data_IF_036535605380
#
_entry.id   IF_036535605380
#
_cell.length_a   1.000
_cell.length_b   1.000
_cell.length_c   1.000
_cell.angle_alpha   90.00
_cell.angle_beta   90.00
_cell.angle_gamma   90.00
#
_symmetry.space_group_name_H-M   'P 1'
#
loop_
_entity.id
_entity.type
_entity.pdbx_description
1 polymer ?
#
# COMPACT_ATOMS: atom_id res chain seq x y z
N UNK A 1 -9.52 2.74 -2.48
CA UNK A 1 -10.13 1.83 -1.16
C UNK A 1 -10.30 3.25 0.12
N UNK A 2 -11.31 4.29 -0.25
CA UNK A 2 -11.16 5.31 0.86
C UNK A 2 -12.88 5.40 0.58
N UNK A 3 -13.96 4.67 1.56
CA UNK A 3 -15.67 4.84 1.63
C UNK A 3 -15.63 5.53 2.72
N UNK A 4 -15.96 7.30 2.08
CA UNK A 4 -16.53 7.88 3.53
C UNK A 4 -18.04 7.88 4.02
N UNK A 5 -18.95 7.13 3.17
CA UNK A 5 -19.75 6.33 3.97
C UNK A 5 -20.06 5.16 4.79
N UNK A 6 -18.66 4.88 5.33
CA UNK A 6 -17.80 3.35 6.06
C UNK A 6 -17.50 3.87 7.03
N UNK A 7 -16.57 5.36 7.24
CA UNK A 7 -15.64 5.56 8.06
C UNK A 7 -15.35 6.94 7.96
N UNK A 8 -15.30 8.07 8.92
CA UNK A 8 -14.97 9.54 8.20
C UNK A 8 -13.40 9.52 7.66
N UNK A 9 -12.72 8.58 6.87
CA UNK A 9 -11.79 8.67 5.90
C UNK A 9 -11.82 9.45 4.95
N UNK A 10 -11.54 10.57 4.71
CA UNK A 10 -11.70 11.68 3.67
C UNK A 10 -13.01 11.92 3.70
N UNK A 11 -13.54 13.62 3.70
CA UNK A 11 -14.79 14.14 3.70
C UNK A 11 -15.08 14.44 2.04
N UNK A 12 -16.11 14.17 2.12
CA UNK A 12 -16.87 14.64 0.83
C UNK A 12 -16.03 13.80 -0.43
N UNK A 13 -15.56 14.77 -1.51
CA UNK A 13 -15.14 14.18 -2.42
C UNK A 13 -13.83 13.40 -2.26
N UNK A 14 -13.17 13.68 -1.40
CA UNK A 14 -11.86 12.56 -0.56
C UNK A 14 -12.52 11.29 -0.21
N UNK A 15 -14.14 11.18 0.25
CA UNK A 15 -14.18 9.58 0.62
C UNK A 15 -15.01 9.32 -0.53
N UNK A 16 -15.40 9.78 -1.87
CA UNK A 16 -15.93 9.10 -2.75
C UNK A 16 -15.11 7.92 -3.10
N UNK A 17 -15.98 6.64 -2.92
CA UNK A 17 -15.60 5.34 -3.11
C UNK A 17 -15.05 4.78 -4.40
N UNK A 18 -16.07 6.01 -5.51
CA UNK A 18 -15.08 5.32 -6.87
C UNK A 18 -14.78 6.61 -7.62
N UNK A 19 -14.00 7.79 -7.25
CA UNK A 19 -13.63 8.78 -8.08
C UNK A 19 -12.27 8.46 -8.15
N UNK A 20 -11.76 8.42 -9.23
CA UNK A 20 -10.61 8.31 -9.75
C UNK A 20 -9.59 9.57 -10.00
N UNK A 21 -10.25 10.75 -9.33
CA UNK A 21 -10.00 12.16 -9.47
C UNK A 21 -9.69 12.85 -7.80
N UNK A 22 -10.41 12.35 -7.38
CA UNK A 22 -10.95 12.87 -6.04
C UNK A 22 -10.72 12.67 -4.72
N UNK A 23 -10.21 10.71 -5.00
CA UNK A 23 -10.14 10.45 -4.03
C UNK A 23 -9.02 10.15 -2.82
N UNK A 24 -9.07 9.98 -1.99
CA UNK A 24 -7.86 10.65 -1.09
C UNK A 24 -6.48 9.87 -1.80
N UNK A 25 -6.95 8.36 -1.92
CA UNK A 25 -5.63 7.49 -1.94
C UNK A 25 -5.28 7.15 -3.32
N UNK A 26 -5.88 7.83 -4.22
CA UNK A 26 -5.62 8.15 -5.97
C UNK A 26 -5.66 9.45 -6.19
N UNK A 27 -6.50 10.26 -6.10
CA UNK A 27 -6.47 11.68 -6.96
C UNK A 27 -6.66 12.49 -6.55
N UNK A 28 -6.58 12.52 -4.71
CA UNK A 28 -5.94 13.76 -4.50
C UNK A 28 -4.82 14.21 -4.27
N UNK A 29 -3.91 15.00 -3.66
CA UNK A 29 -2.62 15.76 -3.53
C UNK A 29 -1.70 14.86 -3.62
N UNK A 30 -2.19 13.85 -2.51
CA UNK A 30 -0.97 12.60 -2.36
C UNK A 30 -1.64 10.97 -2.51
N UNK A 31 -2.50 11.17 -3.45
CA UNK A 31 -2.99 9.57 -3.75
C UNK A 31 -1.96 9.50 -4.54
N UNK A 32 -2.02 8.19 -5.41
CA UNK A 32 -1.03 7.25 -6.17
C UNK A 32 -0.96 8.17 -7.91
N UNK A 33 -2.28 8.07 -8.49
CA UNK A 33 -1.91 8.71 -9.48
C UNK A 33 -1.47 9.92 -9.67
N UNK A 34 -2.13 10.96 -9.01
CA UNK A 34 -1.77 12.04 -8.80
C UNK A 34 0.03 12.69 -8.30
N UNK A 35 0.15 11.79 -7.64
CA UNK A 35 1.50 11.68 -6.98
C UNK A 35 2.95 11.51 -7.75
N UNK A 36 2.46 10.50 -8.35
CA UNK A 36 3.28 9.74 -9.36
C UNK A 36 3.72 10.24 -10.80
N UNK A 37 2.48 11.21 -11.26
CA UNK A 37 2.61 11.94 -12.36
C UNK A 37 3.82 12.81 -12.12
N UNK A 38 4.15 13.53 -10.85
CA UNK A 38 4.53 14.50 -10.56
C UNK A 38 6.03 14.20 -10.00
N UNK A 39 6.30 13.12 -9.83
CA UNK A 39 7.14 12.07 -8.77
C UNK A 39 8.73 12.22 -10.07
N UNK A 40 9.80 12.57 -10.24
CA UNK A 40 10.59 13.12 -11.33
C UNK A 40 11.38 11.82 -11.52
N UNK A 41 11.65 10.86 -10.43
CA UNK A 41 11.90 9.42 -10.33
C UNK A 41 11.12 8.13 -11.05
N UNK A 42 10.28 8.67 -11.48
CA UNK A 42 9.27 7.63 -11.86
C UNK A 42 8.09 8.15 -12.99
N UNK A 43 8.17 7.25 -13.77
CA UNK A 43 7.43 7.23 -15.41
C UNK A 43 6.24 6.20 -15.40
N UNK A 44 4.99 7.09 -15.80
CA UNK A 44 4.09 6.38 -15.90
C UNK A 44 4.06 5.47 -17.35
N UNK A 45 4.17 4.33 -17.35
CA UNK A 45 4.24 3.56 -18.91
C UNK A 45 3.10 2.91 -19.34
N UNK A 46 1.91 2.44 -18.30
CA UNK A 46 1.10 2.13 -18.67
C UNK A 46 -0.20 2.46 -18.09
N UNK A 47 -1.37 2.46 -18.53
CA UNK A 47 -2.60 3.00 -17.92
C UNK A 47 -3.90 2.23 -18.75
N UNK A 48 -4.15 1.58 -17.41
CA UNK A 48 -5.85 0.48 -17.95
C UNK A 48 -6.84 0.96 -17.22
N UNK A 49 -8.13 1.20 -17.88
CA UNK A 49 -9.42 1.79 -17.08
C UNK A 49 -9.76 -0.02 -17.10
N UNK A 50 -10.39 0.32 -15.78
CA UNK A 50 -11.32 -0.84 -15.54
C UNK A 50 -12.68 -0.92 -16.37
N UNK A 51 -13.26 -2.13 -16.61
CA UNK A 51 -14.46 -2.42 -17.43
C UNK A 51 -15.48 -1.65 -16.23
N UNK A 52 -16.66 -1.30 -16.84
CA UNK A 52 -17.86 -1.01 -15.72
C UNK A 52 -18.28 -1.96 -15.00
N UNK A 53 -18.60 -1.49 -13.49
CA UNK A 53 -18.76 -1.99 -12.51
C UNK A 53 -17.73 -3.19 -11.91
N UNK A 54 -16.83 -3.13 -12.40
CA UNK A 54 -15.54 -3.65 -11.75
C UNK A 54 -14.89 -3.37 -10.66
N UNK A 55 -14.63 -4.13 -9.67
CA UNK A 55 -13.83 -4.22 -8.33
C UNK A 55 -12.36 -2.75 -8.65
N UNK A 56 -12.00 -2.90 -9.53
CA UNK A 56 -10.61 -1.78 -9.86
C UNK A 56 -11.07 -1.33 -11.27
N UNK A 57 -10.88 -0.01 -11.16
CA UNK A 57 -11.34 0.97 -11.92
C UNK A 57 -10.29 1.84 -12.45
N UNK A 58 -8.82 1.39 -11.97
CA UNK A 58 -7.92 1.22 -12.92
C UNK A 58 -6.79 0.72 -12.82
N UNK A 59 -5.85 0.32 -13.77
CA UNK A 59 -4.83 -0.57 -13.39
C UNK A 59 -3.72 1.02 -14.11
N UNK A 60 -2.32 1.01 -13.20
CA UNK A 60 -1.63 2.04 -13.46
C UNK A 60 -0.16 1.21 -13.21
N UNK A 61 0.74 1.55 -14.61
CA UNK A 61 2.12 0.45 -14.49
C UNK A 61 3.14 1.51 -14.36
N UNK A 62 4.06 1.72 -13.37
CA UNK A 62 4.82 3.05 -12.90
C UNK A 62 6.61 2.37 -12.81
N UNK A 63 7.00 2.47 -13.90
CA UNK A 63 8.71 2.55 -13.93
C UNK A 63 9.50 3.31 -13.08
N UNK A 64 10.49 2.86 -12.42
CA UNK A 64 11.02 4.10 -11.34
C UNK A 64 12.60 3.82 -11.77
N UNK A 65 13.15 4.97 -12.52
CA UNK A 65 14.29 5.54 -13.51
C UNK A 65 15.57 5.09 -11.86
N UNK A 66 16.56 4.05 -12.31
CA UNK A 66 17.41 3.69 -11.57
C UNK A 66 18.79 4.29 -11.52
N UNK A 67 19.01 4.51 -10.39
CA UNK A 67 20.40 5.62 -10.27
C UNK A 67 21.49 3.85 -9.96
N UNK A 68 22.55 4.37 -10.83
CA UNK A 68 23.78 3.69 -10.31
C UNK A 68 24.11 2.55 -9.49
N UNK A 69 23.84 1.01 -8.95
CA UNK A 69 23.84 0.25 -8.39
C UNK A 69 22.81 -0.09 -7.74
N UNK A 70 21.89 0.99 -8.22
CA UNK A 70 20.64 0.11 -7.59
C UNK A 70 19.95 -0.82 -8.58
N UNK A 71 18.53 -1.69 -8.14
CA UNK A 71 17.57 -2.49 -8.52
C UNK A 71 16.66 -1.98 -9.31
N UNK A 72 16.60 -2.40 -11.28
CA UNK A 72 15.32 -1.96 -11.54
C UNK A 72 13.68 -2.13 -10.47
N UNK A 73 12.97 -1.00 -10.76
CA UNK A 73 11.62 -1.73 -9.90
C UNK A 73 10.45 -1.26 -10.98
N UNK A 74 9.76 -2.04 -10.84
CA UNK A 74 8.46 -1.73 -11.31
C UNK A 74 7.11 -1.79 -10.59
N UNK A 75 6.35 -1.32 -10.76
CA UNK A 75 5.15 -1.11 -9.62
C UNK A 75 3.80 -1.09 -10.58
N UNK A 76 2.88 -2.25 -10.38
CA UNK A 76 1.34 -2.13 -10.97
C UNK A 76 0.74 -1.73 -9.50
N UNK A 77 0.28 -0.45 -9.66
CA UNK A 77 -0.93 -0.65 -8.95
C UNK A 77 -2.28 -0.59 -9.22
N UNK A 78 -3.14 -1.17 -8.63
CA UNK A 78 -4.65 -1.07 -8.57
C UNK A 78 -5.24 -0.06 -7.66
N UNK A 79 -5.95 0.43 -8.46
CA UNK A 79 -7.29 1.65 -8.00
C UNK A 79 -8.96 0.93 -7.76
N UNK A 80 -8.87 0.24 -6.43
CA UNK A 80 -9.63 -0.38 -6.19
C UNK A 80 -10.90 0.65 -5.48
N UNK A 81 -12.21 0.49 -6.44
CA UNK A 81 -12.95 1.39 -5.47
C UNK A 81 -13.69 0.52 -3.93
N UNK A 82 -13.41 1.76 -3.47
CA UNK A 82 -13.81 1.52 -1.76
C UNK A 82 -15.31 1.09 -1.54
N UNK A 83 -15.91 1.30 -2.17
CA UNK A 83 -17.74 0.23 -2.04
C UNK A 83 -17.27 -1.32 -2.43
N UNK A 84 -16.44 -1.67 -2.89
CA UNK A 84 -15.45 -2.72 -3.35
C UNK A 84 -13.98 -3.32 -2.42
N UNK A 85 -14.18 -2.76 -1.05
CA UNK A 85 -12.93 -2.83 -0.31
C UNK A 85 -12.90 -4.53 -0.04
N UNK A 86 -14.45 -5.41 0.13
CA UNK A 86 -14.40 -6.07 0.20
C UNK A 86 -13.56 -7.56 -0.67
N UNK A 87 -13.38 -7.17 -1.67
CA UNK A 87 -13.07 -7.67 -2.85
C UNK A 87 -11.66 -7.52 -3.54
N UNK A 88 -11.38 -6.27 -2.86
CA UNK A 88 -9.51 -5.64 -2.70
C UNK A 88 -8.67 -6.42 -1.41
N UNK A 89 -9.71 -6.91 -0.51
CA UNK A 89 -9.00 -7.42 0.82
C UNK A 89 -8.93 -9.15 0.29
N UNK A 90 -9.99 -9.75 -0.22
CA UNK A 90 -9.63 -11.21 -0.95
C UNK A 90 -8.35 -11.62 -2.03
N UNK A 91 -8.43 -10.50 -2.69
CA UNK A 91 -7.58 -10.30 -3.64
C UNK A 91 -5.96 -10.55 -3.30
N UNK A 92 -5.81 -9.41 -2.42
CA UNK A 92 -4.58 -9.31 -1.76
C UNK A 92 -4.00 -10.45 -0.81
N UNK A 93 -4.96 -11.00 0.29
CA UNK A 93 -5.00 -12.12 1.07
C UNK A 93 -4.55 -13.24 0.37
N UNK A 94 -5.32 -13.53 -0.87
CA UNK A 94 -4.98 -14.68 -1.92
C UNK A 94 -3.72 -14.32 -2.61
N UNK A 95 -3.13 -13.35 -2.88
CA UNK A 95 -2.39 -12.99 -3.39
C UNK A 95 -0.95 -13.30 -2.44
N UNK A 96 -1.03 -12.61 -1.07
CA UNK A 96 -0.17 -12.87 -0.31
C UNK A 96 0.07 -14.64 0.08
N UNK A 97 -0.97 -15.43 -0.06
CA UNK A 97 -1.01 -17.09 -0.22
C UNK A 97 -0.33 -17.66 -1.46
N UNK A 98 -0.94 -17.02 -2.14
CA UNK A 98 -0.38 -17.59 -3.55
C UNK A 98 0.67 -17.88 -4.33
N UNK A 99 0.59 -18.46 -5.28
CA UNK A 99 1.61 -18.53 -6.72
C UNK A 99 1.27 -16.69 -7.22
N UNK A 100 1.93 -15.36 -6.79
CA UNK A 100 2.06 -14.75 -8.35
C UNK A 100 3.64 -14.37 -8.72
N UNK A 101 3.85 -13.24 -9.69
CA UNK A 101 5.10 -12.55 -10.24
C UNK A 101 5.80 -11.94 -9.30
N UNK A 102 4.67 -10.76 -8.44
CA UNK A 102 5.29 -9.80 -7.82
C UNK A 102 6.58 -10.51 -6.74
N UNK A 103 7.53 -9.50 -6.84
CA UNK A 103 8.28 -9.65 -5.45
C UNK A 103 8.24 -8.85 -4.01
N UNK A 104 7.23 -8.09 -4.25
CA UNK A 104 6.67 -7.46 -3.09
C UNK A 104 5.33 -7.38 -3.02
N UNK A 105 4.24 -7.41 -2.32
CA UNK A 105 2.60 -7.13 -2.64
C UNK A 105 2.67 -6.09 -1.76
N UNK A 106 1.61 -4.92 -1.50
CA UNK A 106 1.58 -4.17 -1.00
C UNK A 106 -0.01 -3.66 -0.76
N UNK A 107 -0.48 -3.17 0.20
CA UNK A 107 -1.84 -2.77 0.71
C UNK A 107 -1.43 -1.55 0.94
N UNK A 108 -2.14 -0.39 0.62
CA UNK A 108 -2.25 0.87 1.08
C UNK A 108 -3.60 1.94 1.15
N UNK A 109 -4.03 1.93 2.20
CA UNK A 109 -5.23 2.33 2.06
C UNK A 109 -6.06 2.65 3.46
N UNK A 110 -7.27 2.17 3.70
CA UNK A 110 -8.31 2.35 4.81
C UNK A 110 -7.74 0.52 5.25
N UNK A 111 -7.93 -0.06 6.50
CA UNK A 111 -7.80 -1.22 7.04
C UNK A 111 -9.31 -1.96 7.11
N UNK A 112 -8.95 -2.61 6.25
CA UNK A 112 -10.46 -3.21 6.24
C UNK A 112 -10.73 -4.49 7.29
N UNK A 113 -9.68 -4.85 8.18
CA UNK A 113 -9.84 -5.84 8.37
C UNK A 113 -10.11 -5.14 9.82
N UNK A 114 -10.07 -3.82 10.23
CA UNK A 114 -10.55 -3.30 11.20
C UNK A 114 -11.87 -3.02 11.66
N UNK A 115 -12.78 -3.12 10.52
CA UNK A 115 -14.43 -3.17 10.21
C UNK A 115 -15.28 -4.50 9.93
N UNK A 116 -14.51 -5.73 9.92
CA UNK A 116 -14.86 -7.03 10.06
C UNK A 116 -13.44 -7.94 9.87
N UNK A 117 -14.25 -9.27 10.56
CA UNK A 117 -13.20 -10.61 10.20
C UNK A 117 -12.77 -10.71 9.12
N UNK A 118 -11.23 -11.48 8.85
CA UNK A 118 -10.88 -11.70 8.13
C UNK A 118 -11.68 -12.72 7.39
N UNK A 119 -11.40 -12.94 5.87
CA UNK A 119 -12.28 -14.02 4.58
C UNK A 119 -11.67 -15.21 5.42
N UNK A 120 -12.13 -16.48 4.89
CA UNK A 120 -11.95 -17.85 4.51
C UNK A 120 -10.82 -17.73 3.34
N UNK A 121 -9.25 -17.97 4.24
CA UNK A 121 -8.46 -18.37 2.87
C UNK A 121 -8.40 -19.71 2.42
N UNK A 122 -7.97 -19.54 1.06
CA UNK A 122 -8.26 -20.79 0.50
C UNK A 122 -6.51 -21.94 1.21
N UNK A 123 -6.79 -23.01 1.09
CA UNK A 123 -5.34 -23.72 1.50
C UNK A 123 -4.57 -23.88 0.68
N UNK A 124 -4.01 -22.58 0.46
CA UNK A 124 -2.31 -22.58 -0.21
C UNK A 124 -1.36 -22.78 0.22
N UNK A 125 -0.27 -23.72 -0.23
CA UNK A 125 0.91 -23.57 0.28
C UNK A 125 2.02 -22.37 1.16
N UNK A 126 2.02 -22.56 2.52
CA UNK A 126 3.23 -21.62 3.50
C UNK A 126 3.56 -20.73 2.30
N UNK A 127 2.65 -19.73 1.80
CA UNK A 127 4.10 -18.43 1.23
C UNK A 127 5.11 -18.10 1.76
N UNK A 128 6.10 -17.50 1.07
CA UNK A 128 7.32 -16.82 1.65
C UNK A 128 7.59 -15.58 0.85
N UNK A 129 6.36 -15.23 0.61
CA UNK A 129 5.86 -13.12 -0.06
C UNK A 129 6.26 -12.66 0.57
N UNK A 130 7.46 -11.06 0.47
CA UNK A 130 7.07 -10.04 1.00
C UNK A 130 6.26 -9.07 0.58
N UNK A 131 5.54 -8.66 2.09
CA UNK A 131 4.47 -8.27 2.01
C UNK A 131 4.86 -6.83 3.03
N UNK A 132 4.38 -5.40 2.67
CA UNK A 132 3.85 -4.55 2.95
C UNK A 132 2.60 -3.61 3.06
N UNK A 133 1.77 -3.66 4.48
CA UNK A 133 1.27 -2.93 4.85
C UNK A 133 0.77 -1.42 5.24
N UNK A 134 0.39 -0.50 4.58
CA UNK A 134 -0.10 0.73 4.82
C UNK A 134 -1.11 0.95 5.62
N UNK A 135 -1.58 0.52 6.76
CA UNK A 135 -2.84 1.35 7.04
C UNK A 135 -3.13 1.68 8.33
N UNK A 136 -4.33 2.22 9.05
CA UNK A 136 -4.19 2.10 10.77
C UNK A 136 -4.25 0.71 11.36
N UNK A 137 -3.07 0.84 12.42
CA UNK A 137 -3.05 -0.78 12.73
C UNK A 137 -2.89 -1.35 12.33
N UNK A 138 -2.19 -2.25 11.48
CA UNK A 138 -1.92 -2.80 10.23
C UNK A 138 -1.35 -4.01 10.95
N UNK A 139 -0.18 -3.85 11.79
CA UNK A 139 0.59 -4.69 12.77
C UNK A 139 -0.48 -5.34 13.43
N UNK A 140 -1.67 -4.56 14.47
CA UNK A 140 -2.97 -5.62 14.75
C UNK A 140 -3.67 -6.74 14.13
N UNK A 141 -4.31 -6.07 13.37
CA UNK A 141 -4.86 -6.83 12.27
C UNK A 141 -4.70 -7.52 11.24
N UNK A 142 -3.63 -6.79 10.65
CA UNK A 142 -3.60 -7.63 9.58
C UNK A 142 -2.47 -8.94 10.07
N UNK A 143 -1.23 -8.19 10.92
CA UNK A 143 -0.14 -8.89 11.10
C UNK A 143 -0.84 -11.00 11.70
N UNK A 144 -1.79 -10.84 12.21
CA UNK A 144 -2.06 -12.74 13.00
C UNK A 144 -2.29 -13.15 11.54
N UNK A 145 -3.21 -12.91 10.72
CA UNK A 145 -3.61 -13.18 8.85
C UNK A 145 -2.02 -13.31 8.15
N UNK A 146 -1.62 -12.45 8.23
CA UNK A 146 0.00 -12.82 7.10
C UNK A 146 0.48 -13.64 8.14
N UNK A 147 0.87 -13.79 9.24
CA UNK A 147 1.40 -15.45 9.90
C UNK A 147 0.70 -15.84 9.79
N UNK A 148 -0.71 -16.95 9.88
CA UNK A 148 -1.35 -17.82 9.17
C UNK A 148 -0.61 -18.19 7.97
N UNK A 149 -1.11 -17.07 6.79
CA UNK A 149 -0.26 -17.82 5.63
C UNK A 149 1.12 -17.77 5.17
N UNK A 150 1.78 -17.65 5.87
CA UNK A 150 3.31 -17.54 5.99
C UNK A 150 4.18 -16.66 5.49
N UNK A 151 3.11 -15.78 5.04
CA UNK A 151 3.83 -14.12 4.49
C UNK A 151 4.80 -13.24 5.45
N UNK A 152 5.71 -12.33 4.95
CA UNK A 152 6.85 -12.02 5.70
C UNK A 152 6.33 -10.51 5.35
N UNK A 153 6.20 -9.97 6.45
CA UNK A 153 5.96 -8.66 6.29
C UNK A 153 7.57 -8.04 6.79
N UNK A 154 7.56 -6.68 5.98
CA UNK A 154 8.47 -5.62 5.72
C UNK A 154 8.31 -4.41 5.98
N UNK A 155 6.93 -4.49 6.14
CA UNK A 155 6.47 -2.88 6.44
C UNK A 155 5.10 -2.82 6.88
N UNK A 156 4.69 -2.74 8.37
CA UNK A 156 3.26 -2.25 9.11
C UNK A 156 3.54 -1.27 9.63
N UNK A 157 2.40 -0.78 10.22
CA UNK A 157 2.07 0.39 11.39
C UNK A 157 1.52 0.14 12.57
N UNK A 158 1.50 0.52 13.54
CA UNK A 158 1.34 0.93 14.89
C UNK A 158 -0.16 1.23 15.77
N UNK A 159 -0.34 2.52 14.58
CA UNK A 159 -1.26 3.82 15.13
C UNK A 159 -1.82 4.02 13.76
N UNK A 160 -2.73 4.70 13.66
CA UNK A 160 -3.75 5.37 12.51
C UNK A 160 -2.46 6.06 12.17
N UNK A 161 -2.70 6.36 11.10
CA UNK A 161 -1.68 7.03 9.78
C UNK A 161 -2.76 7.57 9.11
N UNK A 162 -1.84 8.13 8.01
CA UNK A 162 -2.36 8.68 6.65
C UNK A 162 -1.47 7.66 5.48
N UNK A 163 -1.91 6.70 4.83
CA UNK A 163 -1.31 5.45 4.40
C UNK A 163 -1.49 6.75 2.26
N UNK A 164 -0.58 7.17 1.91
CA UNK A 164 -0.50 8.16 0.94
C UNK A 164 0.76 7.70 0.37
N UNK A 165 0.87 8.49 -1.31
CA UNK A 165 1.56 7.94 -2.04
C UNK A 165 3.54 7.72 -1.67
N UNK A 166 3.46 9.42 -0.83
CA UNK A 166 4.76 9.14 -0.11
C UNK A 166 5.88 8.37 0.29
N UNK A 167 4.63 7.66 0.92
CA UNK A 167 5.45 6.18 1.36
C UNK A 167 5.71 4.76 0.54
N UNK A 168 4.60 4.60 -0.75
CA UNK A 168 4.95 3.62 -1.83
C UNK A 168 6.54 4.37 -2.28
N UNK A 169 6.79 5.58 -2.62
CA UNK A 169 7.84 6.05 -3.26
C UNK A 169 9.09 5.53 -2.71
N UNK A 170 9.10 6.38 -0.95
CA UNK A 170 9.60 5.83 0.39
C UNK A 170 9.95 4.11 -0.17
N UNK A 171 9.13 3.66 -0.09
CA UNK A 171 9.24 1.87 0.15
C UNK A 171 9.94 1.40 -0.83
N UNK A 172 9.58 1.75 -2.36
CA UNK A 172 9.98 1.52 -3.97
C UNK A 172 11.74 1.78 -3.81
N UNK A 173 12.15 3.15 -3.61
CA UNK A 173 13.35 3.97 -3.80
C UNK A 173 13.95 2.88 -2.85
N UNK A 174 13.81 2.70 -1.65
CA UNK A 174 14.79 1.73 -0.91
C UNK A 174 14.76 0.59 -0.74
N UNK A 175 13.82 -0.40 -1.18
CA UNK A 175 14.01 -1.76 -1.94
C UNK A 175 15.07 -1.76 -3.08
N UNK A 176 14.60 -0.32 -3.69
CA UNK A 176 15.54 -0.45 -4.96
C UNK A 176 16.89 -0.24 -4.55
N UNK A 177 17.94 0.69 -3.54
CA UNK A 177 19.04 0.71 -3.06
C UNK A 177 19.28 -0.48 -1.93
N UNK A 178 18.75 -1.10 -1.03
CA UNK A 178 19.07 -2.49 -0.21
C UNK A 178 18.46 -3.37 -0.15
N UNK A 179 17.51 -3.71 -1.27
CA UNK A 179 16.56 -4.86 -1.14
C UNK A 179 15.62 -5.34 -0.53
N UNK A 180 15.00 -6.24 -0.38
CA UNK A 180 13.83 -6.47 0.45
C UNK A 180 13.83 -7.11 1.89
N UNK A 181 15.41 -7.61 2.10
CA UNK A 181 15.67 -7.79 3.33
C UNK A 181 15.64 -6.73 4.41
N UNK A 182 16.58 -5.76 4.37
CA UNK A 182 16.75 -4.86 4.86
C UNK A 182 15.92 -3.71 5.85
N UNK A 183 14.81 -4.78 6.13
CA UNK A 183 13.92 -3.76 7.43
C UNK A 183 13.81 -2.48 8.04
N UNK A 184 14.99 -2.45 8.41
CA UNK A 184 15.91 -1.93 9.35
C UNK A 184 15.82 -0.37 8.36
N UNK A 185 16.59 -0.64 7.12
CA UNK A 185 16.37 0.70 6.28
C UNK A 185 15.13 0.98 5.27
N UNK A 186 14.45 0.16 5.39
CA UNK A 186 12.60 0.37 4.68
C UNK A 186 12.21 1.14 6.03
N UNK A 187 12.07 0.71 7.11
CA UNK A 187 11.71 1.47 7.71
C UNK A 187 11.83 2.69 8.30
N UNK A 188 13.27 3.11 8.47
CA UNK A 188 13.94 4.41 8.40
C UNK A 188 13.60 5.00 7.33
N UNK A 189 13.54 4.77 6.10
CA UNK A 189 12.93 5.96 4.79
C UNK A 189 11.39 6.06 5.44
N UNK A 190 10.50 5.01 5.74
CA UNK A 190 8.87 5.00 5.59
C UNK A 190 8.60 6.28 6.96
N UNK A 191 9.49 6.25 8.08
CA UNK A 191 9.56 7.15 9.29
C UNK A 191 10.31 8.58 8.59
N UNK A 192 10.93 8.86 7.92
CA UNK A 192 11.59 9.89 7.45
C UNK A 192 10.75 10.91 6.62
N UNK A 193 10.04 9.97 5.57
CA UNK A 193 9.02 10.03 4.55
C UNK A 193 7.60 10.30 5.51
N UNK A 194 7.57 9.91 6.80
CA UNK A 194 6.07 10.46 6.94
C UNK A 194 6.24 11.52 7.66
N UNK A 195 7.20 11.52 8.41
CA UNK A 195 8.00 13.00 9.57
C UNK A 195 7.34 14.35 8.64
N UNK A 196 8.19 13.67 7.32
CA UNK A 196 8.34 14.80 6.49
C UNK A 196 6.98 15.02 5.96
N UNK A 197 6.02 14.64 5.67
CA UNK A 197 4.82 14.95 4.74
C UNK A 197 3.92 15.29 6.01
N UNK A 198 3.49 14.30 7.01
CA UNK A 198 2.74 15.13 8.25
C UNK A 198 3.02 16.45 8.87
N UNK A 199 4.85 16.70 8.82
CA UNK A 199 5.32 18.02 9.31
C UNK A 199 5.36 17.86 10.85
N UNK A 200 5.52 15.95 11.63
CA UNK A 200 5.84 15.29 12.81
C UNK A 200 7.27 15.61 12.71
N UNK A 201 8.04 14.94 14.20
CA UNK A 201 9.01 14.61 14.46
C UNK A 201 9.12 13.27 13.99
N UNK A 202 10.67 13.11 13.96
CA UNK A 202 10.96 11.74 13.52
C UNK A 202 11.14 10.81 14.80
N UNK A 203 10.76 10.69 15.86
CA UNK A 203 10.47 10.35 16.88
C UNK A 203 8.62 9.89 16.98
N UNK A 204 8.02 11.06 16.73
CA UNK A 204 6.60 10.94 16.73
C UNK A 204 6.36 9.53 15.60
N UNK A 205 7.02 10.28 14.26
CA UNK A 205 6.39 9.24 12.97
C UNK A 205 7.43 7.88 13.47
N UNK A 206 8.43 7.84 14.14
CA UNK A 206 9.05 6.62 14.66
C UNK A 206 8.07 5.78 15.08
N UNK A 207 6.84 6.11 15.85
CA UNK A 207 5.75 5.18 16.76
C UNK A 207 5.03 4.90 15.77
N UNK A 208 4.58 5.67 14.62
CA UNK A 208 3.80 4.68 13.57
C UNK A 208 4.29 3.61 13.09
N UNK A 209 5.13 2.93 12.82
CA UNK A 209 5.65 2.24 11.72
C UNK A 209 6.20 1.09 12.97
N UNK A 210 6.07 -0.50 13.18
CA UNK A 210 6.20 -1.60 13.41
C UNK A 210 7.45 -1.67 13.15
N UNK A 211 8.17 -2.19 14.56
CA UNK A 211 9.36 -2.95 14.43
C UNK A 211 9.83 -4.05 14.25
N UNK A 212 10.40 -4.91 12.68
CA UNK A 212 9.79 -6.45 12.43
C UNK A 212 11.37 -6.50 12.39
N UNK A 213 11.85 -7.29 13.47
CA UNK A 213 13.04 -8.64 13.40
C UNK A 213 13.11 -8.95 11.78
#
# INVERSE_FOLDING_TARGET
>A
MCDGAQLACGKGKAGDPRSLVANLYWGAAFGVESFFKRASGYQIVDRKEGQPDSSILRQLTVERIPQKGEQKVFILFYAYAGDKIDNALVDFLNATAGKNNADLLVWAGHNRLMDRLPPSLKNSPRSSKSVAVLACESEKYFGPVLRSVGAKPIAMTRTFMAPEAYLLEALASTVAKSGLKDKRAIRSSLVAAYAKYQRISISAAGTVFSKLD
#
